data_IF_271132677797
#
_entry.id   IF_271132677797
#
_cell.length_a   1.000
_cell.length_b   1.000
_cell.length_c   1.000
_cell.angle_alpha   90.00
_cell.angle_beta   90.00
_cell.angle_gamma   90.00
#
_symmetry.space_group_name_H-M   'P 1'
#
loop_
_entity.id
_entity.type
_entity.pdbx_description
1 polymer ?
#
# COMPACT_ATOMS: atom_id res chain seq x y z
N UNK A 1 -21.68 7.53 -6.11
CA UNK A 1 -21.32 8.27 -4.97
C UNK A 1 -19.73 8.31 -5.77
N UNK A 2 -19.30 9.83 -5.69
CA UNK A 2 -17.91 9.56 -5.87
C UNK A 2 -17.13 9.31 -4.56
N UNK A 3 -16.13 9.00 -4.75
CA UNK A 3 -14.50 8.32 -3.78
C UNK A 3 -14.10 9.64 -3.36
N UNK A 4 -14.08 9.86 -2.32
CA UNK A 4 -12.92 10.67 -1.58
C UNK A 4 -11.69 10.58 -1.86
N UNK A 5 -11.31 9.17 -2.19
CA UNK A 5 -10.02 8.74 -2.14
C UNK A 5 -10.39 7.65 -3.06
N UNK A 6 -9.53 8.05 -4.30
CA UNK A 6 -9.65 6.94 -5.83
C UNK A 6 -9.03 5.55 -5.04
N UNK A 7 -7.77 5.42 -4.38
CA UNK A 7 -6.98 4.59 -4.07
C UNK A 7 -7.71 3.62 -2.86
N UNK A 8 -8.64 4.40 -1.47
CA UNK A 8 -9.56 3.35 -0.86
C UNK A 8 -10.52 3.52 -0.51
N UNK A 9 -11.30 2.80 -0.99
CA UNK A 9 -12.66 3.06 -0.90
C UNK A 9 -13.34 3.29 0.77
N UNK A 10 -13.69 3.87 1.39
CA UNK A 10 -14.23 4.33 1.98
C UNK A 10 -13.71 4.35 3.44
N UNK A 11 -12.62 4.76 3.54
CA UNK A 11 -11.63 5.27 3.91
C UNK A 11 -11.64 7.05 4.50
N UNK A 12 -11.14 7.12 5.78
CA UNK A 12 -11.07 8.12 6.73
C UNK A 12 -9.55 8.70 6.38
N UNK A 13 -8.57 8.61 5.49
CA UNK A 13 -7.57 8.79 4.75
C UNK A 13 -7.64 9.60 3.47
N UNK A 14 -7.77 10.90 3.74
CA UNK A 14 -7.75 11.99 2.21
C UNK A 14 -6.70 11.14 1.51
N UNK A 15 -6.70 11.55 0.51
CA UNK A 15 -5.99 11.30 -0.69
C UNK A 15 -4.79 11.47 -0.78
N UNK A 16 -4.66 13.08 -0.61
CA UNK A 16 -2.92 13.66 -0.04
C UNK A 16 -2.26 12.61 0.82
N UNK A 17 -2.79 12.51 2.19
CA UNK A 17 -2.43 11.84 3.12
C UNK A 17 -2.00 10.34 2.59
N UNK A 18 -2.91 9.54 1.42
CA UNK A 18 -2.29 8.42 1.05
C UNK A 18 -1.30 8.35 0.04
N UNK A 19 -1.28 9.20 -0.94
CA UNK A 19 -0.25 9.22 -1.30
C UNK A 19 1.16 9.90 -0.66
N UNK A 20 1.19 10.43 0.30
CA UNK A 20 2.60 10.37 1.22
C UNK A 20 2.63 8.92 1.60
N UNK A 21 1.21 8.05 2.64
CA UNK A 21 1.85 6.59 3.06
C UNK A 21 2.55 6.10 1.73
N UNK A 22 2.27 6.27 0.69
CA UNK A 22 2.66 5.74 -0.84
C UNK A 22 4.19 5.77 -0.75
N UNK A 23 4.27 6.90 -0.64
CA UNK A 23 5.93 7.65 -0.49
C UNK A 23 6.82 6.70 0.17
N UNK A 24 6.05 6.82 1.95
CA UNK A 24 6.81 6.06 3.10
C UNK A 24 7.15 4.30 2.62
N UNK A 25 5.93 4.10 2.18
CA UNK A 25 6.25 2.76 1.92
C UNK A 25 7.50 2.62 0.92
N UNK A 26 7.27 2.97 -0.36
CA UNK A 26 8.23 3.16 -1.25
C UNK A 26 9.73 3.64 -1.07
N UNK A 27 10.19 3.92 0.53
CA UNK A 27 11.28 4.55 1.15
C UNK A 27 11.67 3.07 1.78
N UNK A 28 10.78 2.45 1.90
CA UNK A 28 10.72 0.98 2.50
C UNK A 28 10.65 1.48 4.13
N UNK A 29 9.95 2.45 4.93
CA UNK A 29 9.74 2.78 6.14
C UNK A 29 8.77 1.93 7.16
N UNK A 30 9.54 1.18 7.97
CA UNK A 30 8.54 0.46 8.88
C UNK A 30 7.07 1.15 9.17
N UNK A 31 6.09 0.20 9.21
CA UNK A 31 4.33 0.92 9.36
C UNK A 31 4.65 1.90 10.82
N UNK A 32 5.58 1.01 11.88
CA UNK A 32 5.89 1.97 13.09
C UNK A 32 6.22 3.45 12.81
N UNK A 33 7.08 3.56 12.09
CA UNK A 33 7.61 4.81 11.71
C UNK A 33 6.63 5.58 10.40
N UNK A 34 6.00 4.93 9.94
CA UNK A 34 5.15 5.87 8.98
C UNK A 34 4.03 6.14 10.01
N UNK A 35 3.50 5.87 11.18
CA UNK A 35 2.27 6.27 11.48
C UNK A 35 2.67 7.29 12.78
N UNK A 36 3.90 8.06 13.16
CA UNK A 36 4.24 9.15 13.75
C UNK A 36 3.89 10.45 12.65
N UNK A 37 4.79 10.63 11.40
CA UNK A 37 4.28 11.92 10.52
C UNK A 37 3.07 11.67 9.79
N UNK A 38 2.19 10.51 10.11
CA UNK A 38 1.14 10.50 9.25
C UNK A 38 -0.35 10.85 10.39
N UNK A 39 0.32 10.71 11.37
CA UNK A 39 -1.10 10.13 12.69
C UNK A 39 -1.99 9.19 12.60
N UNK A 40 -1.66 8.22 11.90
CA UNK A 40 -2.30 7.10 11.97
C UNK A 40 -1.99 5.86 12.93
N UNK A 41 -2.78 5.17 13.24
CA UNK A 41 -2.78 3.85 14.09
C UNK A 41 -1.56 2.88 13.11
N UNK A 42 -0.49 2.83 13.99
CA UNK A 42 0.41 1.81 13.77
C UNK A 42 -0.60 0.33 12.52
N UNK A 43 -1.60 -0.09 13.15
CA UNK A 43 -2.50 -0.90 12.91
C UNK A 43 -2.81 -0.46 11.87
N UNK A 44 -3.59 0.86 11.54
CA UNK A 44 -3.81 0.91 9.93
C UNK A 44 -3.21 0.97 9.10
N UNK A 45 -1.92 1.51 9.05
CA UNK A 45 -0.66 1.40 8.92
C UNK A 45 0.07 0.40 8.22
N UNK A 46 -0.21 -0.39 8.92
CA UNK A 46 0.28 -2.47 8.99
C UNK A 46 -0.82 -3.03 7.98
N UNK A 47 -2.51 -2.86 8.39
CA UNK A 47 -3.15 -3.47 7.38
C UNK A 47 -3.68 -2.96 5.47
N UNK A 48 -2.57 -1.20 5.60
CA UNK A 48 -2.48 -0.59 4.32
C UNK A 48 -1.50 -1.08 3.55
N UNK A 49 -0.16 -1.57 4.40
CA UNK A 49 1.39 -1.85 3.81
C UNK A 49 0.98 -3.20 3.17
N UNK A 50 0.44 -3.99 4.05
CA UNK A 50 0.06 -5.51 3.02
C UNK A 50 -0.68 -5.62 2.15
N UNK A 51 -1.65 -4.68 2.13
CA UNK A 51 -2.26 -4.66 0.80
C UNK A 51 -1.68 -4.02 -0.29
N UNK A 52 -1.02 -2.98 0.32
CA UNK A 52 0.15 -3.00 -1.13
C UNK A 52 1.43 -4.01 -1.40
N UNK A 53 1.79 -4.74 -0.84
CA UNK A 53 2.43 -5.87 -0.67
C UNK A 53 1.88 -6.80 -1.67
N UNK A 54 0.90 -7.20 -1.16
CA UNK A 54 0.24 -8.47 -1.93
C UNK A 54 -0.21 -7.50 -3.48
N UNK A 55 -0.61 -6.73 -3.95
CA UNK A 55 -0.99 -6.08 -4.93
C UNK A 55 0.91 -6.19 -5.90
N UNK A 56 1.70 -5.44 -5.26
CA UNK A 56 2.98 -5.26 -5.48
C UNK A 56 3.48 -6.81 -6.26
N UNK A 57 3.16 -8.07 -5.20
CA UNK A 57 3.38 -9.79 -5.69
C UNK A 57 2.27 -9.94 -7.15
N UNK A 58 1.40 -9.47 -6.93
CA UNK A 58 0.36 -10.44 -8.00
C UNK A 58 0.91 -9.26 -9.29
N UNK A 59 1.51 -7.88 -9.51
CA UNK A 59 1.93 -7.53 -10.62
C UNK A 59 3.04 -7.97 -11.41
N UNK A 60 4.12 -8.26 -10.21
CA UNK A 60 5.83 -8.73 -10.34
C UNK A 60 5.28 -10.00 -11.02
N UNK A 61 3.88 -10.76 -10.15
CA UNK A 61 3.79 -12.28 -10.59
C UNK A 61 3.08 -12.21 -12.34
N UNK A 62 2.33 -11.22 -12.72
CA UNK A 62 2.07 -10.79 -13.87
C UNK A 62 3.14 -10.01 -14.93
N UNK A 63 4.06 -9.73 -14.36
CA UNK A 63 5.35 -9.53 -15.11
C UNK A 63 6.63 -10.12 -15.61
N UNK A 64 6.31 -11.51 -15.28
CA UNK A 64 7.07 -12.52 -14.73
C UNK A 64 7.07 -13.42 -15.82
N UNK A 65 8.30 -13.61 -17.01
CA UNK A 65 8.65 -14.13 -18.41
C UNK A 65 8.09 -15.72 -18.08
N UNK A 66 8.42 -16.12 -16.88
CA UNK A 66 8.45 -17.84 -16.84
C UNK A 66 7.25 -18.18 -16.15
N UNK A 67 6.75 -18.67 -16.89
CA UNK A 67 5.39 -19.31 -16.37
C UNK A 67 5.23 -20.69 -15.99
N UNK A 68 6.14 -20.74 -14.91
CA UNK A 68 6.54 -21.84 -14.19
C UNK A 68 6.35 -23.42 -14.70
N UNK A 69 7.27 -23.15 -15.91
CA UNK A 69 7.40 -24.62 -16.79
C UNK A 69 8.81 -24.79 -16.04
N UNK A 70 9.08 -25.65 -14.96
CA UNK A 70 10.41 -26.18 -14.34
C UNK A 70 10.63 -27.83 -15.03
N UNK A 71 11.35 -28.22 -16.06
CA UNK A 71 11.58 -29.55 -16.52
C UNK A 71 11.96 -30.45 -15.28
#
# INVERSE_FOLDING_TARGET
MELKNKYQKFSKITEPKFRQILRLFALELTASDTAKPTAISVRSINSLYLKLRRRLADECEQQTPFCGIVE
#
